data_IF_046654076380
#
_entry.id   IF_046654076380
#
_cell.length_a   1.000
_cell.length_b   1.000
_cell.length_c   1.000
_cell.angle_alpha   90.00
_cell.angle_beta   90.00
_cell.angle_gamma   90.00
#
_symmetry.space_group_name_H-M   'P 1'
#
loop_
_entity.id
_entity.type
_entity.pdbx_description
1 polymer ?
#
# COMPACT_ATOMS: atom_id res chain seq x y z
N UNK A 1 -30.70 -12.07 -8.60
CA UNK A 1 -29.44 -13.43 -8.58
C UNK A 1 -28.63 -12.54 -8.99
N UNK A 2 -27.72 -11.75 -10.08
CA UNK A 2 -27.09 -11.25 -10.78
C UNK A 2 -26.31 -10.11 -9.44
N UNK A 3 -27.38 -9.15 -8.98
CA UNK A 3 -27.07 -8.31 -8.35
C UNK A 3 -25.93 -8.40 -7.01
N UNK A 4 -26.45 -9.52 -6.46
CA UNK A 4 -25.73 -9.98 -4.84
C UNK A 4 -24.28 -10.57 -5.49
N UNK A 5 -24.21 -11.35 -6.57
CA UNK A 5 -22.95 -11.74 -7.57
C UNK A 5 -22.01 -10.78 -7.54
N UNK A 6 -22.56 -9.84 -8.01
CA UNK A 6 -21.89 -8.42 -8.61
C UNK A 6 -21.08 -7.76 -6.97
N UNK A 7 -22.18 -7.51 -6.33
CA UNK A 7 -21.05 -6.74 -4.92
C UNK A 7 -20.64 -7.88 -3.86
N UNK A 8 -20.64 -9.36 -4.59
CA UNK A 8 -19.88 -10.14 -3.86
C UNK A 8 -18.48 -9.82 -4.25
N UNK A 9 -18.56 -9.95 -5.24
CA UNK A 9 -17.36 -9.39 -5.80
C UNK A 9 -16.62 -8.59 -5.91
N UNK A 10 -17.42 -7.58 -6.28
CA UNK A 10 -17.15 -6.04 -5.75
C UNK A 10 -16.02 -5.87 -4.26
N UNK A 11 -17.16 -6.14 -3.24
CA UNK A 11 -16.14 -6.49 -1.95
C UNK A 11 -14.96 -7.29 -1.37
N UNK A 12 -15.27 -8.05 -2.39
CA UNK A 12 -13.46 -9.56 -2.04
C UNK A 12 -12.89 -8.44 -2.92
N UNK A 13 -13.11 -8.30 -4.28
CA UNK A 13 -11.71 -7.10 -4.73
C UNK A 13 -11.42 -6.27 -3.90
N UNK A 14 -11.94 -5.42 -3.04
CA UNK A 14 -11.92 -4.11 -2.13
C UNK A 14 -10.76 -4.72 -0.52
N UNK A 15 -11.43 -5.95 -0.27
CA UNK A 15 -10.73 -6.66 0.72
C UNK A 15 -9.41 -7.27 0.10
N UNK A 16 -9.24 -7.76 -0.97
CA UNK A 16 -8.08 -8.24 -1.56
C UNK A 16 -7.03 -7.20 -1.78
N UNK A 17 -8.00 -5.98 -2.36
CA UNK A 17 -6.76 -4.82 -2.58
C UNK A 17 -6.37 -4.18 -1.37
N UNK A 18 -7.10 -4.12 -0.34
CA UNK A 18 -6.47 -3.58 1.18
C UNK A 18 -5.86 -4.26 1.89
N UNK A 19 -5.89 -5.81 1.61
CA UNK A 19 -4.84 -6.52 1.87
C UNK A 19 -3.66 -6.17 1.49
N UNK A 20 -3.62 -5.87 0.40
CA UNK A 20 -2.24 -6.02 -0.38
C UNK A 20 -1.62 -4.27 -0.20
N UNK A 21 -2.88 -3.38 -0.29
CA UNK A 21 -2.25 -1.92 0.74
C UNK A 21 -1.48 -2.48 2.16
N UNK A 22 -2.14 -2.95 2.82
CA UNK A 22 -1.50 -3.31 3.98
C UNK A 22 0.01 -4.07 4.58
N UNK A 23 0.15 -5.07 3.08
CA UNK A 23 1.20 -5.80 2.57
C UNK A 23 2.17 -4.13 2.85
N UNK A 24 2.00 -4.15 1.76
CA UNK A 24 2.82 -3.02 1.16
C UNK A 24 3.43 -1.50 1.92
N UNK A 25 2.73 -1.56 2.81
CA UNK A 25 2.69 -0.11 3.74
C UNK A 25 3.46 -1.01 5.10
N UNK A 26 3.32 -2.19 5.32
CA UNK A 26 4.19 -3.00 6.26
C UNK A 26 5.74 -3.12 6.11
N UNK A 27 5.71 -3.67 4.48
CA UNK A 27 6.92 -3.80 4.04
C UNK A 27 7.35 -2.25 4.20
N UNK A 28 7.08 -1.18 3.91
CA UNK A 28 7.83 0.15 3.59
C UNK A 28 8.24 0.43 5.02
N UNK A 29 7.63 0.37 5.95
CA UNK A 29 7.47 0.28 7.09
C UNK A 29 9.38 -0.59 7.50
N UNK A 30 8.92 -1.49 7.32
CA UNK A 30 10.11 -2.67 8.35
C UNK A 30 11.57 -1.76 7.54
N UNK A 31 11.29 -1.59 5.91
CA UNK A 31 12.42 -1.24 4.99
C UNK A 31 12.91 0.13 5.47
N UNK A 32 11.93 1.21 6.07
CA UNK A 32 12.65 2.59 7.15
C UNK A 32 13.13 1.65 7.95
N UNK A 33 12.73 0.95 8.82
CA UNK A 33 13.41 0.49 10.30
C UNK A 33 14.58 -0.41 10.00
N UNK A 34 15.21 -1.00 8.70
CA UNK A 34 16.30 -0.73 8.50
C UNK A 34 17.20 -0.07 8.09
N UNK A 35 16.49 0.89 7.42
CA UNK A 35 17.28 2.26 7.03
C UNK A 35 18.22 2.81 8.49
N UNK A 36 16.78 3.23 9.42
CA UNK A 36 17.22 3.57 10.41
C UNK A 36 18.23 3.03 11.47
N UNK A 37 18.30 1.57 11.43
CA UNK A 37 19.06 0.80 11.47
C UNK A 37 20.29 0.95 11.47
N UNK A 38 20.96 1.53 10.32
CA UNK A 38 21.84 1.69 9.47
C UNK A 38 22.41 2.92 9.74
N UNK A 39 21.60 3.76 10.62
CA UNK A 39 22.37 4.84 11.09
C UNK A 39 22.34 6.11 9.77
N UNK A 40 21.26 5.86 9.29
CA UNK A 40 20.87 7.26 8.66
C UNK A 40 19.67 8.30 9.78
N UNK A 41 20.05 9.29 8.57
CA UNK A 41 19.51 10.26 9.77
C UNK A 41 17.78 10.71 9.58
N UNK A 42 17.85 11.09 10.49
CA UNK A 42 16.17 11.01 10.81
C UNK A 42 15.05 11.35 9.56
N UNK A 43 15.46 12.75 9.05
CA UNK A 43 15.23 12.98 7.88
C UNK A 43 15.61 12.21 6.10
N UNK A 44 16.29 11.80 6.09
CA UNK A 44 16.16 10.52 5.21
C UNK A 44 15.16 9.10 5.44
N UNK A 45 15.09 8.79 6.34
CA UNK A 45 13.94 7.63 7.16
C UNK A 45 12.60 8.07 6.40
N UNK A 46 12.58 9.80 7.25
CA UNK A 46 11.10 10.45 6.83
C UNK A 46 10.78 10.56 5.52
N UNK A 47 12.00 10.79 4.62
CA UNK A 47 11.89 11.04 3.43
C UNK A 47 11.17 9.73 2.58
N UNK A 48 12.40 8.43 3.30
CA UNK A 48 11.91 7.21 2.42
C UNK A 48 10.31 6.82 2.97
N UNK A 49 9.74 6.95 4.09
CA UNK A 49 8.38 6.89 4.65
C UNK A 49 7.86 7.43 3.40
N UNK A 50 7.28 8.86 3.40
CA UNK A 50 6.89 10.00 2.63
C UNK A 50 6.72 9.19 1.36
N UNK A 51 8.05 9.11 0.10
CA UNK A 51 7.70 9.20 -0.77
C UNK A 51 7.13 7.67 -1.12
N UNK A 52 7.64 6.71 -0.54
CA UNK A 52 7.31 5.38 -0.44
C UNK A 52 5.43 4.86 -0.26
N UNK A 53 5.28 6.01 0.74
CA UNK A 53 3.93 6.14 0.93
C UNK A 53 3.13 6.26 -0.02
N UNK A 54 3.74 7.76 -0.59
CA UNK A 54 2.91 8.64 -2.15
C UNK A 54 3.20 7.36 -3.23
N UNK A 55 4.34 6.26 -3.45
CA UNK A 55 4.23 5.50 -3.95
C UNK A 55 3.51 4.39 -4.66
N UNK A 56 3.01 3.88 -2.66
CA UNK A 56 2.14 2.46 -2.40
C UNK A 56 0.60 3.49 -3.15
N UNK A 57 0.15 4.42 -3.08
CA UNK A 57 -1.27 5.13 -2.80
C UNK A 57 -1.24 5.54 -4.64
N UNK A 58 -0.18 6.03 -4.60
CA UNK A 58 -0.19 6.17 -6.93
C UNK A 58 -0.53 4.76 -7.55
N UNK A 59 0.30 3.51 -7.12
CA UNK A 59 0.10 2.30 -7.82
C UNK A 59 -1.17 1.93 -7.51
N UNK A 60 -1.22 1.95 -6.28
CA UNK A 60 -3.20 1.22 -5.67
C UNK A 60 -4.22 2.29 -6.70
N UNK A 61 -4.05 3.78 -6.60
CA UNK A 61 -4.85 3.82 -7.07
C UNK A 61 -4.95 4.22 -8.70
N UNK A 62 -4.05 4.56 -9.72
CA UNK A 62 -3.31 3.88 -10.89
C UNK A 62 -3.93 2.17 -11.34
N UNK A 63 -3.75 1.61 -10.32
CA UNK A 63 -4.69 -0.22 -10.49
C UNK A 63 -5.77 -0.43 -9.91
N UNK A 64 -6.81 0.92 -9.45
CA UNK A 64 -8.18 0.88 -9.03
C UNK A 64 -8.58 1.49 -10.39
N UNK A 65 -8.09 2.61 -10.55
CA UNK A 65 -8.85 3.04 -11.90
C UNK A 65 -8.59 2.14 -13.43
N UNK A 66 -7.30 1.52 -13.59
CA UNK A 66 -7.46 0.88 -14.97
C UNK A 66 -8.44 -0.81 -14.64
N UNK A 67 -9.16 -1.31 -13.59
CA UNK A 67 -10.42 -1.81 -13.21
C UNK A 67 -11.33 -1.75 -13.31
#
# INVERSE_FOLDING_TARGET
MKLLLEVGKELLGMFVADGLLTAATLALVGVTACVQLAGMPALACGAVLLLGALLIVATTVIRAARS
#
